data_IF_249642087792
#
_entry.id   IF_249642087792
#
_cell.length_a   1.000
_cell.length_b   1.000
_cell.length_c   1.000
_cell.angle_alpha   90.00
_cell.angle_beta   90.00
_cell.angle_gamma   90.00
#
_symmetry.space_group_name_H-M   'P 1'
#
loop_
_entity.id
_entity.type
_entity.pdbx_description
1 polymer ?
#
# COMPACT_ATOMS: atom_id res chain seq x y z
N UNK A 1 5.67 -8.32 32.58
CA UNK A 1 6.72 -7.87 31.35
C UNK A 1 6.17 -8.97 30.34
N UNK A 2 5.18 -8.79 30.06
CA UNK A 2 4.96 -9.60 28.15
C UNK A 2 5.68 -8.90 27.12
N UNK A 3 6.62 -9.62 26.46
CA UNK A 3 7.19 -9.32 25.43
C UNK A 3 6.20 -8.84 24.14
N UNK A 4 5.95 -7.71 23.47
CA UNK A 4 5.28 -7.59 22.34
C UNK A 4 5.41 -8.85 20.92
N UNK A 5 5.27 -10.13 21.12
CA UNK A 5 5.84 -10.76 20.06
C UNK A 5 4.79 -10.97 19.38
N UNK A 6 4.51 -9.87 17.97
CA UNK A 6 2.92 -10.07 17.72
C UNK A 6 3.22 -9.07 16.24
N UNK A 7 4.57 -8.81 15.82
CA UNK A 7 4.75 -7.93 15.13
C UNK A 7 5.96 -8.42 13.72
N UNK A 8 6.23 -9.74 13.58
CA UNK A 8 7.10 -9.99 12.24
C UNK A 8 6.18 -10.75 11.04
N UNK A 9 5.44 -10.99 11.47
CA UNK A 9 5.05 -12.24 10.55
C UNK A 9 3.93 -11.66 9.38
N UNK A 10 3.23 -10.84 9.74
CA UNK A 10 2.34 -9.71 9.11
C UNK A 10 3.31 -9.03 8.11
N UNK A 11 4.17 -8.53 8.28
CA UNK A 11 5.12 -7.34 7.61
C UNK A 11 4.98 -7.43 5.93
N UNK A 12 4.04 -6.27 5.47
CA UNK A 12 4.34 -5.80 4.43
C UNK A 12 5.54 -5.41 3.86
N UNK A 13 6.50 -5.74 2.79
CA UNK A 13 8.30 -5.15 2.67
C UNK A 13 7.59 -4.03 1.42
N UNK A 14 8.54 -3.60 1.98
CA UNK A 14 8.63 -1.74 1.10
C UNK A 14 10.01 -3.07 0.03
N UNK A 15 9.43 -2.99 -0.80
CA UNK A 15 9.79 -3.46 -2.25
C UNK A 15 10.48 -2.12 -3.06
N UNK A 16 10.41 -1.24 -2.99
CA UNK A 16 11.09 0.05 -3.96
C UNK A 16 10.11 0.51 -4.80
N UNK A 17 9.95 1.76 -5.43
CA UNK A 17 9.68 1.85 -6.65
C UNK A 17 9.41 1.09 -7.58
N UNK A 18 8.18 1.48 -8.31
CA UNK A 18 8.45 1.06 -10.33
C UNK A 18 9.34 1.56 -10.57
N UNK A 19 10.22 0.28 -11.37
CA UNK A 19 11.25 0.77 -12.30
C UNK A 19 10.57 1.18 -13.39
N UNK A 20 10.57 2.49 -13.03
CA UNK A 20 10.25 3.68 -14.16
C UNK A 20 10.69 4.97 -13.86
N UNK A 21 10.67 6.11 -14.31
CA UNK A 21 11.22 7.53 -14.50
C UNK A 21 10.50 8.25 -14.31
N UNK A 22 11.23 9.34 -13.47
CA UNK A 22 10.05 10.89 -13.29
C UNK A 22 8.70 10.41 -12.33
N UNK A 23 7.33 10.98 -12.76
CA UNK A 23 6.30 10.76 -11.99
C UNK A 23 5.85 9.40 -11.94
N UNK A 24 6.15 8.60 -12.67
CA UNK A 24 5.91 7.11 -12.76
C UNK A 24 6.44 6.25 -11.52
N UNK A 25 7.53 6.91 -10.97
CA UNK A 25 8.08 5.87 -10.04
C UNK A 25 7.96 6.78 -8.90
N UNK A 26 7.09 8.00 -8.52
CA UNK A 26 6.44 8.20 -7.40
C UNK A 26 4.97 7.71 -7.67
N UNK A 27 4.20 7.87 -8.49
CA UNK A 27 3.21 7.10 -8.35
C UNK A 27 2.29 5.56 -7.95
N UNK A 28 3.68 4.95 -8.18
CA UNK A 28 3.99 3.46 -8.01
C UNK A 28 4.65 2.79 -6.89
N UNK A 29 4.31 2.05 -5.95
CA UNK A 29 5.30 1.48 -5.39
C UNK A 29 4.80 0.24 -5.36
N UNK A 30 6.04 -1.06 -5.22
CA UNK A 30 6.01 -2.08 -4.40
C UNK A 30 5.80 -2.57 -3.53
N UNK A 31 5.23 -3.41 -2.91
CA UNK A 31 5.39 -3.83 -1.70
C UNK A 31 5.04 -5.29 -2.06
N UNK A 32 5.99 -6.22 -1.07
CA UNK A 32 6.47 -7.49 -0.68
C UNK A 32 5.45 -8.51 -0.01
N UNK A 33 3.98 -8.83 -0.28
CA UNK A 33 3.58 -9.92 1.04
C UNK A 33 4.37 -11.21 1.57
N UNK A 34 3.40 -11.37 2.50
CA UNK A 34 3.84 -13.16 3.11
C UNK A 34 4.07 -14.16 2.28
N UNK A 35 3.24 -14.02 1.22
CA UNK A 35 3.12 -14.76 -0.31
C UNK A 35 4.81 -15.04 -0.50
N UNK A 36 5.68 -13.63 -0.15
CA UNK A 36 7.01 -13.07 -1.41
C UNK A 36 6.84 -12.39 -2.51
N UNK A 37 5.58 -12.74 -3.04
CA UNK A 37 5.48 -11.85 -4.20
C UNK A 37 5.24 -10.14 -4.00
N UNK A 38 5.80 -9.59 -5.21
CA UNK A 38 5.89 -7.72 -5.26
C UNK A 38 4.23 -7.52 -5.75
N UNK A 39 3.60 -7.04 -5.14
CA UNK A 39 2.62 -6.08 -6.16
C UNK A 39 2.42 -4.88 -5.81
N UNK A 40 1.63 -4.11 -6.74
CA UNK A 40 1.92 -3.04 -7.02
C UNK A 40 0.69 -1.89 -6.81
N UNK A 41 1.10 -1.00 -5.84
CA UNK A 41 0.59 -0.54 -5.47
C UNK A 41 0.38 1.48 -6.12
N UNK A 42 -1.08 2.04 -6.09
CA UNK A 42 -0.66 3.45 -6.61
C UNK A 42 -0.64 4.39 -5.12
N UNK A 43 0.45 5.00 -5.42
CA UNK A 43 1.07 6.17 -3.82
C UNK A 43 0.06 7.53 -3.76
N UNK A 44 -1.09 8.11 -2.99
CA UNK A 44 -1.35 9.17 -2.68
C UNK A 44 -1.12 9.41 -1.30
N UNK A 45 -0.97 11.00 -1.51
CA UNK A 45 -1.52 11.65 -0.09
C UNK A 45 -2.77 10.97 0.58
N UNK A 46 -2.49 11.44 1.94
CA UNK A 46 -3.22 10.73 2.88
C UNK A 46 -4.62 10.88 2.41
N UNK A 47 -4.83 12.51 2.00
CA UNK A 47 -5.95 13.68 1.98
C UNK A 47 -6.61 13.40 0.40
N UNK A 48 -5.64 13.22 -0.49
CA UNK A 48 -6.09 12.56 -1.29
C UNK A 48 -6.13 11.70 -2.07
N UNK A 49 -6.40 10.44 -1.32
CA UNK A 49 -6.82 9.30 -1.73
C UNK A 49 -7.71 8.68 -1.86
N UNK A 50 -8.29 8.46 -3.02
CA UNK A 50 -9.76 8.27 -3.86
C UNK A 50 -10.06 7.55 -3.12
N UNK A 51 -11.64 7.63 -2.75
CA UNK A 51 -12.53 6.22 -2.74
C UNK A 51 -12.36 5.02 -3.36
N UNK A 52 -12.01 3.93 -3.33
CA UNK A 52 -11.95 3.21 -4.31
C UNK A 52 -12.58 1.66 -3.64
N UNK A 53 -14.20 1.60 -3.24
CA UNK A 53 -14.54 0.28 -2.98
C UNK A 53 -13.64 -0.93 -2.93
N UNK A 54 -13.59 -0.84 -4.37
CA UNK A 54 -13.03 -2.41 -4.96
C UNK A 54 -11.06 -2.33 -4.71
N UNK A 55 -10.61 -1.77 -4.10
CA UNK A 55 -9.41 -1.58 -3.58
C UNK A 55 -8.81 -1.56 -2.08
N UNK A 56 -8.00 -2.21 -1.67
CA UNK A 56 -7.08 -2.39 -0.63
C UNK A 56 -6.16 -1.20 -0.09
N UNK A 57 -6.46 -0.95 0.71
CA UNK A 57 -5.62 0.44 1.48
C UNK A 57 -4.27 -0.31 2.31
N UNK A 58 -3.27 0.82 2.15
CA UNK A 58 -2.00 0.73 3.00
C UNK A 58 -1.78 2.00 3.61
N UNK A 59 -1.70 2.26 4.73
CA UNK A 59 -1.34 3.07 5.27
C UNK A 59 -0.29 3.44 5.64
N UNK A 60 0.45 4.75 5.37
CA UNK A 60 1.85 4.47 4.79
C UNK A 60 2.38 5.80 6.07
N UNK A 61 3.09 5.53 7.05
CA UNK A 61 4.30 6.63 8.13
C UNK A 61 5.51 6.59 7.26
N UNK A 62 6.05 8.01 6.83
CA UNK A 62 7.40 7.85 6.70
C UNK A 62 8.53 7.78 7.90
N UNK A 63 9.34 7.77 7.62
CA UNK A 63 9.79 7.63 8.76
C UNK A 63 11.67 7.83 8.04
N UNK A 64 12.20 9.26 7.69
CA UNK A 64 13.29 9.76 6.71
C UNK A 64 12.70 9.32 5.39
N UNK A 65 13.59 8.09 4.76
CA UNK A 65 13.43 7.78 3.68
C UNK A 65 12.89 6.40 3.33
N UNK A 66 12.44 5.80 4.61
CA UNK A 66 11.30 4.89 5.09
C UNK A 66 10.13 5.01 4.87
N UNK A 67 9.25 3.76 3.84
CA UNK A 67 7.74 3.33 4.70
C UNK A 67 7.52 2.07 5.19
N UNK A 68 6.63 2.91 6.03
CA UNK A 68 6.52 2.31 7.51
C UNK A 68 4.96 1.80 7.29
N UNK A 69 4.05 0.44 6.72
CA UNK A 69 2.80 0.43 6.90
C UNK A 69 2.62 0.37 8.16
N UNK A 70 1.69 1.11 8.90
CA UNK A 70 0.97 1.35 9.99
C UNK A 70 -0.37 0.90 9.85
N UNK A 71 -1.34 0.41 8.86
CA UNK A 71 -2.52 0.22 8.80
C UNK A 71 -2.67 -0.53 7.60
N UNK A 72 -3.20 -1.55 7.23
CA UNK A 72 -4.27 -2.13 6.47
C UNK A 72 -5.54 -2.69 6.27
N UNK A 73 -6.18 -2.08 5.09
CA UNK A 73 -7.52 -2.81 5.42
C UNK A 73 -8.24 -2.20 3.80
N UNK A 74 -9.87 -1.92 4.72
CA UNK A 74 -10.50 -1.53 3.10
C UNK A 74 -10.15 0.12 2.37
N UNK A 75 -10.33 0.60 1.41
CA UNK A 75 -9.69 1.99 0.96
C UNK A 75 -11.32 3.15 1.50
N UNK A 76 -10.77 4.15 0.54
CA UNK A 76 -11.91 5.19 1.15
C UNK A 76 -12.21 5.69 2.53
N UNK A 77 -12.53 6.06 3.07
CA UNK A 77 -12.96 6.62 4.32
C UNK A 77 -11.99 6.18 5.84
N UNK A 78 -12.51 4.82 5.77
CA UNK A 78 -11.54 4.16 6.96
C UNK A 78 -10.16 4.34 6.27
N UNK A 79 -9.23 3.94 5.39
CA UNK A 79 -8.41 4.63 5.51
C UNK A 79 -7.63 5.43 5.91
N UNK A 80 -8.05 6.73 4.95
CA UNK A 80 -8.11 8.33 5.80
C UNK A 80 -8.05 8.39 7.21
N UNK A 81 -9.26 7.84 7.92
CA UNK A 81 -9.27 7.73 9.07
C UNK A 81 -8.62 6.96 10.01
N UNK A 82 -8.15 5.67 9.46
CA UNK A 82 -6.47 5.04 9.91
C UNK A 82 -5.20 6.05 10.10
N UNK A 83 -5.07 6.71 8.41
CA UNK A 83 -3.93 7.67 8.56
C UNK A 83 -3.75 8.41 9.39
N UNK A 84 -4.85 9.37 9.51
CA UNK A 84 -5.16 10.12 10.44
C UNK A 84 -4.40 9.95 12.20
N UNK A 85 -5.33 8.62 12.51
CA UNK A 85 -5.09 8.23 13.97
C UNK A 85 -3.44 7.43 13.67
N UNK A 86 -2.88 7.39 12.88
CA UNK A 86 -1.31 6.48 12.99
C UNK A 86 -0.48 7.89 12.43
N UNK A 87 -0.86 8.77 12.07
CA UNK A 87 0.38 10.17 11.73
C UNK A 87 0.50 9.73 10.43
N UNK A 88 0.04 8.75 9.22
CA UNK A 88 0.44 8.32 8.12
C UNK A 88 0.82 9.24 7.20
N UNK A 89 1.47 9.73 6.57
CA UNK A 89 1.45 10.52 5.49
C UNK A 89 0.78 10.36 3.72
N UNK A 90 0.77 9.01 3.57
CA UNK A 90 0.61 8.19 2.04
C UNK A 90 -0.24 6.94 2.65
N UNK A 91 -1.54 6.96 1.77
CA UNK A 91 -2.03 5.94 1.91
C UNK A 91 -1.68 5.50 -0.03
N UNK A 92 -1.62 4.10 0.31
CA UNK A 92 -1.32 3.16 -1.18
C UNK A 92 -2.64 2.06 -1.62
N UNK A 93 -3.20 2.04 -2.60
CA UNK A 93 -4.26 1.58 -3.21
C UNK A 93 -3.79 0.41 -4.04
N UNK A 94 -4.29 -0.66 -3.82
CA UNK A 94 -4.23 -1.75 -4.66
C UNK A 94 -5.55 -2.10 -5.17
N UNK A 95 -5.99 -2.74 -6.48
CA UNK A 95 -7.27 -2.87 -6.69
C UNK A 95 -7.33 -3.86 -7.22
N UNK A 96 -8.09 -4.64 -6.25
CA UNK A 96 -7.76 -6.06 -6.37
C UNK A 96 -9.20 -6.35 -7.55
N UNK A 97 -8.46 -7.31 -8.41
CA UNK A 97 -9.47 -7.99 -9.52
C UNK A 97 -10.65 -9.14 -9.09
N UNK A 98 -11.49 -8.77 -9.52
CA UNK A 98 -12.91 -9.40 -8.64
C UNK A 98 -12.49 -11.16 -9.54
N UNK A 99 -11.76 -11.33 -10.28
CA UNK A 99 -11.64 -12.96 -11.07
C UNK A 99 -10.20 -12.51 -11.51
N UNK A 100 -9.61 -13.40 -11.80
CA UNK A 100 -8.32 -13.33 -12.49
C UNK A 100 -8.39 -12.79 -14.08
N UNK A 101 -7.48 -12.03 -13.91
CA UNK A 101 -7.64 -11.17 -15.42
C UNK A 101 -7.08 -12.50 -16.30
N UNK A 102 -8.11 -12.23 -17.55
CA UNK A 102 -8.07 -13.30 -18.60
C UNK A 102 -7.01 -12.65 -19.23
N UNK A 103 -5.86 -13.30 -20.76
CA UNK A 103 -5.11 -12.90 -21.48
C UNK A 103 -5.35 -11.65 -21.77
N UNK A 104 -4.77 -10.81 -21.43
CA UNK A 104 -4.40 -9.50 -22.10
C UNK A 104 -3.83 -9.72 -23.68
N UNK A 105 -4.24 -10.08 -24.47
CA UNK A 105 -3.92 -9.66 -26.11
C UNK A 105 -3.34 -8.16 -25.80
N UNK A 106 -1.77 -7.89 -26.58
CA UNK A 106 -1.35 -6.92 -27.22
C UNK A 106 -2.08 -6.51 -28.17
N UNK A 107 -2.97 -5.61 -28.29
CA UNK A 107 -2.94 -5.17 -29.93
C UNK A 107 -1.83 -4.75 -30.84
#
# INVERSE_FOLDING_TARGET
MMTRDTHRFDSLEDAGPLSASGLLARRFRLWRGTDGRRQMYSVYAAEEAPDYPAAVAIAVRMEGTRRIPVWTGPAGAKARSAAMATGAQEIHLRILPNAESGALAPM
#
